data_IF_903817150203
#
_entry.id   IF_903817150203
#
_cell.length_a   1.000
_cell.length_b   1.000
_cell.length_c   1.000
_cell.angle_alpha   90.00
_cell.angle_beta   90.00
_cell.angle_gamma   90.00
#
_symmetry.space_group_name_H-M   'P 1'
#
loop_
_entity.id
_entity.type
_entity.pdbx_description
1 polymer ?
#
# COMPACT_ATOMS: atom_id res chain seq x y z
N UNK A 1 -21.31 13.55 -14.43
CA UNK A 1 -20.41 13.76 -13.28
C UNK A 1 -19.28 12.91 -13.79
N UNK A 2 -17.75 13.59 -14.21
CA UNK A 2 -17.17 12.54 -14.67
C UNK A 2 -16.72 11.48 -13.64
N UNK A 3 -16.54 10.36 -13.57
CA UNK A 3 -15.97 9.50 -12.45
C UNK A 3 -14.65 9.43 -12.74
N UNK A 4 -14.13 9.77 -11.14
CA UNK A 4 -12.89 10.01 -10.62
C UNK A 4 -12.29 8.64 -11.05
N UNK A 5 -10.71 9.12 -11.94
CA UNK A 5 -10.71 7.71 -12.23
C UNK A 5 -9.64 7.15 -11.45
N UNK A 6 -9.44 6.33 -11.01
CA UNK A 6 -8.86 5.31 -9.62
C UNK A 6 -7.56 5.73 -9.70
N UNK A 7 -6.62 6.66 -8.96
CA UNK A 7 -5.15 6.71 -9.06
C UNK A 7 -4.44 5.57 -9.47
N UNK A 8 -5.16 4.53 -8.74
CA UNK A 8 -4.07 3.40 -9.13
C UNK A 8 -4.88 2.34 -10.37
N UNK A 9 -3.84 2.50 -11.74
CA UNK A 9 -4.76 1.94 -13.06
C UNK A 9 -4.48 0.25 -12.41
N UNK A 10 -5.41 -0.59 -11.75
CA UNK A 10 -5.31 -1.83 -12.00
C UNK A 10 -4.86 -2.72 -12.73
N UNK A 11 -5.35 -2.50 -13.97
CA UNK A 11 -5.33 -3.27 -14.93
C UNK A 11 -3.53 -3.27 -15.36
N UNK A 12 -2.74 -2.20 -15.45
CA UNK A 12 -0.97 -1.73 -15.21
C UNK A 12 -0.26 -2.85 -14.15
N UNK A 13 -0.98 -3.07 -12.76
CA UNK A 13 -0.63 -3.67 -11.94
C UNK A 13 -0.25 -5.09 -12.05
N UNK A 14 -1.93 -5.68 -12.68
CA UNK A 14 -1.83 -6.70 -12.85
C UNK A 14 -0.99 -7.73 -14.56
N UNK A 15 -0.90 -6.79 -15.13
CA UNK A 15 0.03 -6.63 -16.43
C UNK A 15 1.79 -6.88 -15.74
N UNK A 16 1.87 -6.43 -14.69
CA UNK A 16 3.21 -6.16 -14.04
C UNK A 16 3.39 -7.54 -13.45
N UNK A 17 2.93 -8.16 -12.32
CA UNK A 17 2.39 -8.77 -11.72
C UNK A 17 2.57 -10.43 -12.89
N UNK A 18 1.51 -10.04 -13.94
CA UNK A 18 1.96 -11.30 -14.77
C UNK A 18 3.05 -11.74 -15.75
N UNK A 19 3.54 -10.33 -15.55
CA UNK A 19 4.82 -10.19 -16.66
C UNK A 19 6.22 -10.54 -16.00
N UNK A 20 6.12 -10.44 -14.23
CA UNK A 20 7.45 -10.67 -13.35
C UNK A 20 7.25 -11.98 -13.23
N UNK A 21 6.01 -12.79 -13.58
CA UNK A 21 5.96 -14.55 -13.22
C UNK A 21 6.01 -14.77 -14.71
N UNK A 22 6.37 -14.35 -15.88
CA UNK A 22 6.68 -15.03 -16.82
C UNK A 22 5.33 -15.54 -17.76
N UNK A 23 4.24 -15.10 -17.08
CA UNK A 23 2.95 -15.68 -17.55
C UNK A 23 2.22 -14.81 -18.72
N UNK A 24 2.05 -15.87 -19.75
CA UNK A 24 1.34 -15.40 -20.70
C UNK A 24 -0.61 -14.93 -20.58
N UNK A 25 -1.43 -13.54 -21.29
CA UNK A 25 -2.47 -13.76 -20.68
C UNK A 25 -2.76 -15.21 -21.13
N UNK A 26 -2.93 -16.10 -22.36
CA UNK A 26 -3.09 -17.44 -21.98
C UNK A 26 -2.99 -17.96 -21.20
N UNK A 27 -1.88 -18.26 -20.56
CA UNK A 27 -2.01 -18.63 -19.13
C UNK A 27 -2.53 -18.36 -17.71
N UNK A 28 -3.00 -17.50 -17.49
CA UNK A 28 -3.97 -16.81 -16.85
C UNK A 28 -5.41 -17.50 -17.02
N UNK A 29 -5.87 -17.44 -18.62
CA UNK A 29 -6.94 -17.75 -19.31
C UNK A 29 -7.40 -19.36 -18.33
N UNK A 30 -6.12 -20.15 -18.59
CA UNK A 30 -6.13 -21.74 -18.19
C UNK A 30 -6.39 -21.62 -17.41
N UNK A 31 -5.54 -21.07 -16.30
CA UNK A 31 -5.63 -21.12 -14.66
C UNK A 31 -7.19 -20.43 -13.93
N UNK A 32 -8.01 -19.73 -14.67
CA UNK A 32 -8.61 -18.50 -14.27
C UNK A 32 -9.96 -19.39 -14.80
N UNK A 33 -10.10 -19.54 -16.08
CA UNK A 33 -11.29 -19.88 -17.23
C UNK A 33 -11.91 -17.98 -17.54
N UNK A 34 -10.99 -17.26 -16.98
CA UNK A 34 -11.38 -15.82 -18.06
C UNK A 34 -10.75 -15.76 -19.17
N UNK A 35 -11.33 -15.61 -20.58
CA UNK A 35 -10.98 -14.88 -21.89
C UNK A 35 -9.79 -14.15 -21.65
N UNK A 36 -8.68 -14.89 -22.98
CA UNK A 36 -7.82 -13.90 -23.16
C UNK A 36 -8.05 -12.72 -23.61
N UNK A 37 -8.94 -12.26 -24.19
CA UNK A 37 -9.67 -11.15 -24.75
C UNK A 37 -10.24 -10.19 -23.31
N UNK A 38 -11.07 -10.60 -22.12
CA UNK A 38 -11.51 -9.86 -21.49
C UNK A 38 -10.52 -9.52 -20.53
N UNK A 39 -9.08 -10.39 -20.12
CA UNK A 39 -7.93 -10.20 -19.57
C UNK A 39 -7.01 -9.21 -20.45
N UNK A 40 -6.90 -8.72 -21.77
CA UNK A 40 -6.24 -8.23 -22.37
C UNK A 40 -6.90 -6.50 -22.46
N UNK A 41 -8.71 -6.70 -22.16
CA UNK A 41 -9.47 -5.42 -21.92
C UNK A 41 -9.19 -4.90 -20.16
N UNK A 42 -9.07 -5.55 -19.57
CA UNK A 42 -8.95 -5.11 -17.84
C UNK A 42 -7.25 -4.45 -17.98
N UNK A 43 -6.35 -5.28 -19.03
CA UNK A 43 -4.72 -5.22 -18.59
C UNK A 43 -4.45 -3.74 -19.43
N UNK A 44 -5.26 -2.96 -20.31
CA UNK A 44 -5.39 -2.09 -20.96
C UNK A 44 -6.00 -0.74 -20.26
N UNK A 45 -6.66 -1.46 -19.16
CA UNK A 45 -7.69 -0.64 -18.67
C UNK A 45 -9.28 0.25 -19.15
N UNK A 46 -9.61 -0.99 -20.23
CA UNK A 46 -11.09 -0.54 -21.33
C UNK A 46 -11.75 -1.22 -20.21
N UNK A 47 -11.85 -2.12 -19.47
CA UNK A 47 -12.78 -2.68 -18.20
C UNK A 47 -12.28 -3.14 -17.00
N UNK A 48 -12.85 -2.67 -15.84
CA UNK A 48 -12.98 -3.25 -14.64
C UNK A 48 -13.31 -4.39 -14.29
N UNK A 49 -12.61 -4.86 -13.63
CA UNK A 49 -12.75 -6.64 -13.11
C UNK A 49 -13.18 -5.81 -11.67
N UNK A 50 -14.50 -7.13 -11.07
CA UNK A 50 -15.11 -7.49 -10.27
C UNK A 50 -14.00 -7.66 -9.25
N UNK A 51 -14.12 -7.79 -7.82
CA UNK A 51 -13.25 -7.84 -6.45
C UNK A 51 -13.63 -9.45 -6.81
N UNK A 52 -14.15 -10.57 -7.43
CA UNK A 52 -13.99 -11.39 -7.13
C UNK A 52 -13.40 -12.24 -8.57
N UNK A 53 -13.15 -11.38 -9.36
CA UNK A 53 -12.66 -11.51 -10.63
C UNK A 53 -10.93 -11.27 -10.13
N UNK A 54 -11.18 -9.80 -9.76
CA UNK A 54 -9.44 -9.81 -9.18
C UNK A 54 -8.78 -10.99 -8.74
N UNK A 55 -9.82 -11.42 -7.30
CA UNK A 55 -9.31 -13.05 -6.23
C UNK A 55 -8.70 -13.89 -7.11
N UNK A 56 -9.44 -14.04 -8.17
CA UNK A 56 -9.32 -15.17 -9.18
C UNK A 56 -7.65 -15.24 -10.20
N UNK A 57 -7.67 -13.71 -10.37
CA UNK A 57 -6.39 -13.53 -11.13
C UNK A 57 -5.69 -13.32 -10.02
N UNK A 58 -5.45 -12.69 -9.04
CA UNK A 58 -4.27 -13.02 -7.83
C UNK A 58 -4.23 -14.28 -7.49
N UNK A 59 -5.14 -15.13 -7.29
CA UNK A 59 -4.83 -16.99 -7.43
C UNK A 59 -4.69 -17.63 -8.30
N UNK A 60 -4.63 -17.13 -9.44
CA UNK A 60 -3.79 -17.91 -10.62
C UNK A 60 -2.42 -17.00 -10.78
N UNK A 61 -1.78 -16.27 -10.33
CA UNK A 61 -0.80 -15.40 -10.17
C UNK A 61 0.15 -16.28 -8.56
N UNK A 62 -0.52 -16.84 -8.06
CA UNK A 62 -0.10 -17.18 -6.72
C UNK A 62 0.12 -15.90 -6.25
N UNK A 63 -0.62 -14.37 -5.74
CA UNK A 63 -0.59 -13.74 -5.34
C UNK A 63 -1.12 -13.08 -3.76
N UNK A 64 -1.66 -12.41 -3.08
CA UNK A 64 -2.49 -11.48 -2.56
C UNK A 64 -2.88 -10.87 -3.27
N UNK A 65 -4.50 -10.77 -3.16
CA UNK A 65 -4.93 -9.26 -3.33
C UNK A 65 -4.88 -8.62 -3.57
N UNK A 66 -3.91 -7.79 -2.26
CA UNK A 66 -3.62 -6.75 -1.09
C UNK A 66 -2.53 -6.59 -2.40
N UNK A 67 -1.57 -7.34 -2.78
CA UNK A 67 -0.92 -6.99 -3.51
C UNK A 67 -0.56 -6.13 -5.18
N UNK A 68 -2.45 -6.28 -5.11
CA UNK A 68 -2.72 -5.86 -6.54
C UNK A 68 -3.22 -4.09 -6.08
N UNK A 69 -3.27 -3.38 -4.59
CA UNK A 69 -3.40 -2.53 -3.97
C UNK A 69 -1.95 -2.09 -3.06
N UNK A 70 -0.67 -1.50 -3.89
CA UNK A 70 0.36 -1.47 -3.37
C UNK A 70 0.14 -0.10 -3.08
N UNK A 71 0.76 0.02 -1.31
CA UNK A 71 0.25 0.83 -0.63
C UNK A 71 0.18 2.31 -1.11
N UNK A 72 -1.71 2.58 -0.81
CA UNK A 72 -1.73 4.15 -1.38
C UNK A 72 -1.20 5.35 -0.23
N UNK A 73 0.09 5.43 -0.29
CA UNK A 73 0.32 5.69 0.05
C UNK A 73 0.10 7.52 -0.25
N UNK A 74 -0.89 7.69 0.34
CA UNK A 74 -0.89 9.05 0.41
C UNK A 74 0.53 9.76 0.35
N UNK A 75 0.02 11.51 0.34
CA UNK A 75 1.12 12.34 -0.05
C UNK A 75 1.25 12.37 1.73
N UNK A 76 0.79 12.24 2.51
CA UNK A 76 0.55 12.38 3.83
C UNK A 76 1.68 11.18 4.39
N UNK A 77 1.56 9.83 3.89
CA UNK A 77 2.20 8.68 4.44
C UNK A 77 3.54 9.06 4.02
N UNK A 78 3.77 9.60 2.27
CA UNK A 78 5.00 9.70 2.15
C UNK A 78 5.96 11.14 2.97
N UNK A 79 5.26 11.79 3.46
CA UNK A 79 5.78 12.79 4.26
C UNK A 79 5.96 12.49 5.79
N UNK A 80 4.68 11.46 6.16
CA UNK A 80 5.45 10.15 7.23
C UNK A 80 6.45 9.48 7.52
N UNK A 81 6.76 9.11 6.02
CA UNK A 81 7.96 8.25 6.12
C UNK A 81 9.28 8.48 5.74
N UNK A 82 9.09 10.28 4.95
CA UNK A 82 9.98 11.11 4.89
C UNK A 82 10.37 11.74 6.32
N UNK A 83 9.33 11.92 7.23
CA UNK A 83 10.18 12.76 8.58
C UNK A 83 10.33 11.24 9.56
N UNK A 84 9.85 9.84 9.61
CA UNK A 84 10.28 9.17 10.49
C UNK A 84 11.09 8.18 9.82
N UNK A 85 11.75 8.02 8.50
CA UNK A 85 12.45 7.19 8.26
C UNK A 85 12.24 6.02 8.01
N UNK A 86 13.24 4.87 7.96
CA UNK A 86 12.71 3.68 7.91
C UNK A 86 12.75 3.37 9.54
N UNK A 87 11.90 2.51 9.75
CA UNK A 87 11.86 1.99 10.94
C UNK A 87 12.87 0.70 11.00
N UNK A 88 13.90 0.89 12.11
CA UNK A 88 14.38 -0.30 12.55
C UNK A 88 14.03 -0.93 12.69
N UNK A 89 14.80 -2.57 13.19
CA UNK A 89 14.39 -4.05 13.40
C UNK A 89 13.62 -3.84 14.86
N UNK A 90 14.14 -2.71 15.57
CA UNK A 90 13.57 -2.93 17.05
C UNK A 90 12.21 -2.04 16.98
N UNK A 91 12.52 -1.00 16.61
CA UNK A 91 10.84 -0.43 16.05
C UNK A 91 10.10 -1.27 15.83
N UNK A 92 9.93 -2.31 14.74
CA UNK A 92 9.17 -3.37 14.04
C UNK A 92 8.96 -3.78 15.34
N UNK A 93 9.68 -4.71 16.00
CA UNK A 93 9.07 -5.50 17.09
C UNK A 93 7.98 -4.69 18.07
N UNK A 94 8.62 -3.37 18.22
CA UNK A 94 7.81 -3.07 19.19
C UNK A 94 6.64 -2.75 18.84
N UNK A 95 6.33 -2.15 17.19
CA UNK A 95 4.79 -2.30 16.57
C UNK A 95 4.19 -3.24 16.48
N UNK A 96 5.15 -4.68 16.40
CA UNK A 96 3.97 -5.90 16.34
C UNK A 96 3.61 -5.95 17.99
N UNK A 97 4.47 -5.82 19.37
CA UNK A 97 3.98 -5.55 20.44
C UNK A 97 2.70 -5.39 20.55
N UNK A 98 2.94 -3.86 20.23
CA UNK A 98 1.83 -3.03 20.58
C UNK A 98 0.56 -3.66 19.88
N UNK A 99 0.55 -4.02 18.68
CA UNK A 99 -0.46 -4.94 17.45
C UNK A 99 -0.84 -5.64 18.72
N UNK A 100 0.28 -6.79 19.32
CA UNK A 100 -0.75 -8.05 20.47
C UNK A 100 -1.18 -7.47 21.41
N UNK A 101 -1.01 -6.51 22.04
CA UNK A 101 -1.61 -6.20 23.10
C UNK A 101 -2.55 -5.07 22.97
N UNK A 102 -2.74 -4.69 21.65
CA UNK A 102 -3.85 -3.51 21.49
C UNK A 102 -4.94 -4.35 21.22
N UNK A 103 -4.88 -5.64 20.87
CA UNK A 103 -6.30 -6.62 20.39
C UNK A 103 -7.26 -7.01 21.35
N UNK A 104 -6.25 -6.94 23.06
CA UNK A 104 -7.06 -7.47 23.98
C UNK A 104 -7.62 -6.14 24.74
N UNK A 105 -7.17 -4.88 24.77
CA UNK A 105 -7.29 -3.80 24.87
C UNK A 105 -9.21 -3.27 24.79
N UNK A 106 -9.65 -2.80 25.77
CA UNK A 106 -11.36 -2.47 25.58
C UNK A 106 -10.59 -1.01 24.88
N UNK A 107 -11.84 -0.80 24.47
CA UNK A 107 -12.23 0.90 23.64
C UNK A 107 -11.88 2.01 24.74
N UNK A 108 -11.75 1.65 25.84
CA UNK A 108 -11.54 2.93 27.07
C UNK A 108 -9.87 2.95 27.64
N UNK A 109 -9.53 1.67 27.65
CA UNK A 109 -7.84 1.73 27.81
C UNK A 109 -7.13 2.06 26.53
N UNK A 110 -7.67 1.08 25.03
CA UNK A 110 -7.25 1.73 23.59
C UNK A 110 -6.89 3.39 23.49
N UNK A 111 -7.87 4.36 24.11
CA UNK A 111 -8.32 6.16 24.31
C UNK A 111 -6.84 6.06 25.21
N UNK A 112 -6.72 5.53 26.21
CA UNK A 112 -6.05 6.15 27.60
C UNK A 112 -4.77 6.09 26.84
N UNK A 113 -4.12 5.10 26.33
CA UNK A 113 -2.70 4.41 25.70
C UNK A 113 -2.37 5.38 24.54
N UNK A 114 -3.25 5.75 23.44
CA UNK A 114 -3.23 7.04 22.74
C UNK A 114 -2.71 8.56 23.48
N UNK A 115 -3.74 8.85 24.45
CA UNK A 115 -3.46 9.74 24.84
C UNK A 115 -2.40 9.92 25.82
N UNK A 116 -1.34 8.76 26.55
CA UNK A 116 -0.32 8.68 26.87
C UNK A 116 0.43 8.83 25.82
N UNK A 117 0.91 7.99 24.53
CA UNK A 117 1.73 8.04 23.49
C UNK A 117 1.67 9.54 22.94
N UNK A 118 0.72 10.19 22.42
CA UNK A 118 0.28 11.74 22.58
C UNK A 118 1.09 12.65 22.93
N UNK A 119 1.24 12.59 23.86
CA UNK A 119 1.84 13.24 25.69
C UNK A 119 3.32 12.73 25.42
N UNK A 120 3.69 11.76 25.22
CA UNK A 120 5.49 11.48 24.88
C UNK A 120 5.49 11.88 23.80
N UNK A 121 4.64 12.00 22.94
CA UNK A 121 5.26 12.34 21.50
C UNK A 121 5.93 14.34 21.43
N UNK A 122 4.58 14.50 22.13
CA UNK A 122 4.75 16.17 22.20
C UNK A 122 6.19 16.63 23.42
N UNK A 123 6.64 15.91 23.61
CA UNK A 123 8.17 16.01 24.44
C UNK A 123 9.34 15.68 23.97
N UNK A 124 9.14 15.67 22.70
CA UNK A 124 10.33 15.46 21.60
C UNK A 124 10.33 17.05 21.26
N UNK A 125 11.81 17.25 20.75
CA UNK A 125 11.69 18.98 19.58
C UNK A 125 12.18 18.08 18.65
N UNK A 126 10.83 18.80 17.91
CA UNK A 126 10.80 19.39 16.77
C UNK A 126 12.64 18.63 16.05
N UNK A 127 12.68 18.02 15.08
CA UNK A 127 13.88 17.93 14.22
C UNK A 127 14.13 19.11 13.47
N UNK A 128 15.88 19.91 13.95
CA UNK A 128 15.60 21.17 13.50
C UNK A 128 16.18 20.68 12.03
N UNK A 129 15.19 21.99 11.27
CA UNK A 129 14.79 21.83 9.85
C UNK A 129 16.60 22.38 9.43
N UNK A 130 17.32 21.37 8.60
CA UNK A 130 18.46 21.92 8.04
C UNK A 130 18.39 22.67 6.95
N UNK A 131 18.65 24.33 7.70
CA UNK A 131 18.86 24.89 6.41
C UNK A 131 20.03 24.86 5.42
N UNK A 132 19.30 24.60 4.51
CA UNK A 132 20.06 24.33 2.74
C UNK A 132 20.62 25.92 2.70
N UNK A 133 21.69 26.61 2.83
CA UNK A 133 22.64 26.95 2.29
C UNK A 133 22.45 27.51 0.93
N UNK A 134 21.76 28.56 0.36
CA UNK A 134 22.20 28.46 -1.14
C UNK A 134 23.06 29.28 -1.52
N UNK A 135 24.20 28.71 -1.82
CA UNK A 135 25.47 28.81 -2.39
C UNK A 135 24.56 29.86 -4.02
N UNK A 136 24.87 31.49 -3.68
CA UNK A 136 25.14 32.23 -4.53
C UNK A 136 26.45 31.96 -5.24
N UNK A 137 26.67 32.35 -6.19
CA UNK A 137 27.87 31.98 -7.37
C UNK A 137 27.09 33.23 -8.57
N UNK A 138 28.45 33.64 -9.15
CA UNK A 138 28.72 34.45 -9.96
C UNK A 138 27.72 35.89 -9.42
#
# INVERSE_FOLDING_TARGET
MPKEKPRVNIGEVIRTYRAQRGLSQGDIERRTGLLRCYLSRVENGHTVPSLETLAKIAEAMDISLADFFPGTETPRDRETQKMLGELSQDEIRFLVEIKKYSSTLSDGDRRLVLAMIRKMATLLPAPARKMVAKRAAL
#
